data_IF_490104465675
#
_entry.id   IF_490104465675
#
_cell.length_a   1.000
_cell.length_b   1.000
_cell.length_c   1.000
_cell.angle_alpha   90.00
_cell.angle_beta   90.00
_cell.angle_gamma   90.00
#
_symmetry.space_group_name_H-M   'P 1'
#
loop_
_entity.id
_entity.type
_entity.pdbx_description
1 polymer ?
#
# COMPACT_ATOMS: atom_id res chain seq x y z
N UNK A 1 1.74 -15.02 9.89
CA UNK A 1 0.90 -15.46 9.26
C UNK A 1 1.40 -15.34 7.52
N UNK A 2 1.15 -16.88 6.84
CA UNK A 2 0.91 -16.64 5.43
C UNK A 2 -0.02 -16.36 4.91
N UNK A 3 0.08 -15.18 3.82
CA UNK A 3 -1.58 -14.87 3.15
C UNK A 3 -1.62 -15.60 1.92
N UNK A 4 -2.29 -15.95 1.59
CA UNK A 4 -3.00 -16.07 -0.04
C UNK A 4 -4.37 -15.75 -0.13
N UNK A 5 -4.72 -16.07 -1.99
CA UNK A 5 -5.87 -15.93 -2.45
C UNK A 5 -6.04 -16.88 -2.86
N UNK A 6 -7.85 -17.36 -2.73
CA UNK A 6 -8.09 -18.66 -3.32
C UNK A 6 -9.36 -17.68 -3.59
N UNK A 7 -10.09 -17.99 -5.36
CA UNK A 7 -11.17 -17.49 -5.81
C UNK A 7 -11.64 -15.88 -5.29
N UNK A 8 -10.35 -15.38 -5.13
CA UNK A 8 -10.68 -14.02 -4.81
C UNK A 8 -11.38 -13.43 -3.42
N UNK A 9 -10.89 -14.27 -2.54
CA UNK A 9 -11.12 -14.16 -1.13
C UNK A 9 -9.59 -14.55 -0.63
N UNK A 10 -9.22 -13.73 0.70
CA UNK A 10 -8.04 -13.62 0.91
C UNK A 10 -8.03 -14.48 2.80
N UNK A 11 -6.77 -15.81 2.47
CA UNK A 11 -6.69 -16.56 3.43
C UNK A 11 -5.47 -16.24 4.04
N UNK A 12 -5.52 -16.37 5.37
CA UNK A 12 -4.30 -16.65 6.48
C UNK A 12 -4.28 -18.00 7.28
N UNK A 13 -2.57 -18.21 7.24
CA UNK A 13 -2.42 -19.42 7.52
C UNK A 13 -1.09 -19.45 8.60
N UNK A 14 -1.13 -20.28 9.94
CA UNK A 14 -0.24 -19.73 10.87
C UNK A 14 0.97 -20.63 10.30
N UNK A 15 2.31 -19.50 10.33
CA UNK A 15 3.58 -19.69 9.52
C UNK A 15 4.83 -19.78 10.88
N UNK A 16 5.36 -20.77 11.32
CA UNK A 16 6.38 -20.37 12.04
C UNK A 16 8.00 -20.25 11.41
N UNK A 17 8.58 -18.58 11.48
CA UNK A 17 9.19 -18.66 10.05
C UNK A 17 10.82 -18.94 10.63
N UNK A 18 10.82 -19.46 11.76
CA UNK A 18 11.94 -20.36 12.65
C UNK A 18 12.13 -21.96 11.75
N UNK A 19 11.31 -22.23 11.92
CA UNK A 19 10.87 -23.82 11.64
C UNK A 19 10.46 -23.94 10.18
N UNK A 20 10.21 -22.89 8.84
CA UNK A 20 9.43 -22.84 8.00
C UNK A 20 8.29 -24.03 7.79
N UNK A 21 7.17 -23.49 8.48
CA UNK A 21 6.04 -24.65 8.44
C UNK A 21 5.28 -23.83 8.85
N UNK A 22 4.18 -24.77 8.03
CA UNK A 22 2.72 -23.76 8.01
C UNK A 22 1.55 -24.60 9.20
N UNK A 23 0.84 -24.15 10.17
CA UNK A 23 0.54 -24.39 11.20
C UNK A 23 -1.15 -24.26 10.82
N UNK A 24 -1.68 -25.17 11.85
CA UNK A 24 -3.58 -25.19 11.56
C UNK A 24 -3.92 -25.22 9.98
N UNK A 25 -5.28 -24.85 10.36
CA UNK A 25 -5.82 -25.10 9.14
C UNK A 25 -6.12 -23.28 8.76
N UNK A 26 -5.85 -22.81 7.55
CA UNK A 26 -5.72 -21.88 7.12
C UNK A 26 -8.06 -20.72 7.09
N UNK A 27 -7.41 -19.85 7.34
CA UNK A 27 -8.73 -19.25 7.83
C UNK A 27 -8.81 -17.90 6.71
N UNK A 28 -10.56 -17.20 6.20
CA UNK A 28 -10.95 -16.01 5.78
C UNK A 28 -10.44 -15.15 6.46
N UNK A 29 -10.08 -14.12 5.73
CA UNK A 29 -9.41 -12.93 6.23
C UNK A 29 -10.19 -12.03 5.46
N UNK A 30 -10.99 -11.55 4.13
CA UNK A 30 -11.48 -10.89 3.70
C UNK A 30 -12.22 -11.30 1.83
N UNK A 31 -12.81 -11.00 1.83
CA UNK A 31 -13.76 -11.32 0.19
C UNK A 31 -13.62 -10.51 -0.61
N UNK A 32 -14.02 -11.01 -2.07
CA UNK A 32 -13.48 -9.41 -3.39
C UNK A 32 -12.03 -8.63 -3.54
N UNK A 33 -10.89 -9.16 -2.65
CA UNK A 33 -9.68 -9.25 -3.27
C UNK A 33 -9.72 -7.96 -4.87
N UNK A 34 -9.23 -6.70 -4.74
CA UNK A 34 -8.93 -6.55 -6.29
C UNK A 34 -7.20 -7.27 -6.64
N UNK A 35 -7.09 -7.50 -7.82
CA UNK A 35 -6.12 -7.84 -8.67
C UNK A 35 -5.46 -6.75 -9.16
N UNK A 36 -4.08 -6.46 -9.08
CA UNK A 36 -3.41 -5.07 -9.90
C UNK A 36 -2.96 -5.31 -11.01
N UNK A 37 -2.79 -4.29 -11.71
CA UNK A 37 -2.28 -4.52 -13.05
C UNK A 37 -1.02 -5.32 -13.19
N UNK A 38 -1.08 -6.69 -13.36
CA UNK A 38 -0.17 -7.15 -13.73
C UNK A 38 -0.46 -9.14 -12.88
N UNK A 39 -1.57 -8.91 -12.21
CA UNK A 39 -1.87 -10.48 -11.91
C UNK A 39 -1.62 -10.19 -10.30
N UNK A 40 -1.42 -9.35 -9.80
CA UNK A 40 -0.84 -9.54 -8.15
C UNK A 40 -2.06 -9.01 -7.64
N UNK A 41 -2.07 -9.50 -5.84
CA UNK A 41 -3.06 -9.15 -5.28
C UNK A 41 -2.95 -7.97 -4.46
N UNK A 42 -3.86 -6.83 -4.66
CA UNK A 42 -3.80 -5.58 -3.79
C UNK A 42 -3.99 -5.57 -2.67
N UNK A 43 -2.64 -6.36 -2.00
CA UNK A 43 -2.81 -6.38 -0.31
C UNK A 43 -0.88 -6.18 -0.07
N UNK A 44 -1.15 -5.71 1.09
CA UNK A 44 0.30 -5.36 2.40
C UNK A 44 0.04 -6.18 3.64
N UNK A 45 0.94 -6.45 4.16
CA UNK A 45 1.11 -6.85 5.53
C UNK A 45 2.38 -6.38 5.95
N UNK A 46 2.13 -6.04 7.69
CA UNK A 46 3.04 -5.49 8.28
C UNK A 46 3.40 -6.94 9.06
N UNK A 47 4.90 -6.57 9.51
CA UNK A 47 5.47 -7.66 10.97
C UNK A 47 4.48 -7.12 12.37
N UNK A 48 4.71 -5.85 12.13
CA UNK A 48 4.01 -5.74 13.63
C UNK A 48 2.22 -6.78 13.58
N UNK A 49 1.55 -6.51 12.60
CA UNK A 49 0.63 -7.26 12.27
C UNK A 49 -0.37 -6.79 11.63
N UNK A 50 -1.23 -5.43 10.99
CA UNK A 50 -2.35 -5.07 10.25
C UNK A 50 -2.27 -5.79 8.77
N UNK A 51 -3.05 -5.67 8.13
CA UNK A 51 -2.81 -5.91 6.52
C UNK A 51 -4.08 -4.76 6.02
N UNK A 52 -3.46 -4.58 5.04
CA UNK A 52 -3.92 -3.67 4.17
C UNK A 52 -4.59 -4.38 2.54
N UNK A 53 -5.80 -4.20 1.81
CA UNK A 53 -6.35 -4.45 0.92
C UNK A 53 -7.17 -3.59 0.03
N UNK A 54 -6.98 -4.05 -1.10
CA UNK A 54 -7.88 -2.89 -2.22
C UNK A 54 -9.19 -4.11 -2.37
N UNK A 55 -10.46 -3.77 -2.06
CA UNK A 55 -11.50 -4.26 -2.51
C UNK A 55 -11.59 -4.01 -4.00
N UNK A 56 -12.34 -4.84 -4.82
CA UNK A 56 -12.58 -4.49 -6.04
C UNK A 56 -13.62 -3.27 -6.04
N UNK A 57 -13.08 -2.47 -6.69
CA UNK A 57 -14.79 -1.72 -7.19
C UNK A 57 -15.13 -0.35 -8.19
N UNK A 58 -16.00 -0.06 -8.67
CA UNK A 58 -16.07 0.96 -9.69
C UNK A 58 -15.83 2.56 -10.00
N UNK A 59 -15.23 3.35 -10.60
CA UNK A 59 -14.52 4.32 -10.60
C UNK A 59 -15.32 5.90 -9.54
N UNK A 60 -14.60 6.08 -8.51
CA UNK A 60 -14.98 7.74 -7.85
C UNK A 60 -13.93 7.99 -7.15
N UNK A 61 -13.75 8.86 -6.93
CA UNK A 61 -12.84 9.77 -6.17
C UNK A 61 -12.78 8.48 -4.75
N UNK A 62 -11.01 8.76 -4.61
CA UNK A 62 -10.62 7.64 -3.61
C UNK A 62 -10.51 8.22 -2.12
N UNK A 63 -11.00 8.23 -1.53
CA UNK A 63 -11.14 7.98 0.05
C UNK A 63 -10.00 6.75 0.68
N UNK A 64 -9.14 7.32 2.00
CA UNK A 64 -8.35 5.86 2.50
C UNK A 64 -9.67 5.52 3.11
N UNK A 65 -9.86 4.38 3.34
CA UNK A 65 -10.47 3.72 4.37
C UNK A 65 -9.71 2.65 5.25
N UNK A 66 -9.63 3.27 6.42
CA UNK A 66 -8.77 2.05 7.65
C UNK A 66 -9.05 0.71 8.44
N UNK A 67 -8.69 -0.28 8.14
CA UNK A 67 -8.67 -1.57 8.83
C UNK A 67 -7.66 -1.61 9.86
N UNK A 68 -8.34 -2.06 11.33
CA UNK A 68 -7.44 -3.22 12.05
C UNK A 68 -7.26 -4.16 11.56
N UNK A 69 -6.21 -5.03 12.13
CA UNK A 69 -5.78 -6.25 12.50
C UNK A 69 -6.77 -7.43 12.20
N UNK A 70 -8.17 -7.26 12.71
CA UNK A 70 -9.35 -8.01 12.93
C UNK A 70 -10.42 -7.49 12.00
N UNK A 71 -9.94 -6.60 11.16
CA UNK A 71 -10.74 -6.35 10.21
C UNK A 71 -11.72 -5.05 9.94
N UNK A 72 -11.57 -4.94 11.69
CA UNK A 72 -12.65 -3.81 11.52
C UNK A 72 -12.22 -2.34 11.22
N UNK A 73 -13.19 -1.88 10.81
CA UNK A 73 -13.01 -0.70 10.06
C UNK A 73 -12.76 0.49 11.43
N UNK A 74 -11.79 1.22 11.16
CA UNK A 74 -11.27 2.95 11.54
C UNK A 74 -11.69 3.94 11.55
N UNK A 75 -12.35 3.75 9.94
CA UNK A 75 -12.91 5.28 9.21
C UNK A 75 -11.85 5.83 8.37
N UNK A 76 -12.15 6.97 8.05
CA UNK A 76 -11.59 7.45 7.05
C UNK A 76 -10.54 8.23 7.30
N UNK A 77 -9.57 8.21 6.56
CA UNK A 77 -8.16 8.63 7.00
C UNK A 77 -7.81 10.10 5.59
N UNK A 78 -7.76 11.34 6.03
CA UNK A 78 -7.36 12.15 5.21
C UNK A 78 -8.50 12.97 4.39
N UNK A 79 -8.61 13.57 3.36
CA UNK A 79 -9.23 14.34 2.56
C UNK A 79 -9.18 13.62 1.52
N UNK A 80 -10.93 12.98 0.49
CA UNK A 80 -10.42 12.49 -0.61
C UNK A 80 -9.20 13.16 -1.36
N UNK A 81 -8.62 12.29 -2.15
CA UNK A 81 -7.22 12.49 -2.68
C UNK A 81 -7.55 11.51 -4.27
N UNK A 82 -8.28 12.99 -5.40
CA UNK A 82 -8.25 12.49 -6.41
C UNK A 82 -6.88 11.86 -7.05
N UNK A 83 -7.54 10.94 -7.59
CA UNK A 83 -6.22 10.41 -8.46
C UNK A 83 -5.09 9.68 -7.89
N UNK A 84 -5.12 9.47 -6.63
CA UNK A 84 -3.93 8.71 -5.19
C UNK A 84 -4.03 7.08 -6.28
N UNK A 85 -2.91 6.91 -6.35
CA UNK A 85 -2.75 5.25 -6.85
C UNK A 85 -1.79 4.87 -6.01
N UNK A 86 -1.77 3.84 -5.87
CA UNK A 86 -0.12 2.36 -5.55
C UNK A 86 0.25 3.18 -4.08
N UNK A 87 -0.63 3.35 -2.65
CA UNK A 87 -0.15 3.21 -1.44
C UNK A 87 0.47 2.25 -0.86
N UNK A 88 1.93 2.98 -0.15
CA UNK A 88 2.70 2.27 0.55
C UNK A 88 2.44 2.82 2.27
N UNK A 89 2.22 1.90 3.32
CA UNK A 89 2.07 2.37 4.48
C UNK A 89 3.52 2.23 4.97
N UNK A 90 4.42 2.95 6.01
CA UNK A 90 5.04 2.94 6.76
C UNK A 90 5.31 1.75 7.33
N UNK A 91 6.25 1.26 8.08
CA UNK A 91 6.38 0.07 8.65
C UNK A 91 6.28 0.48 10.24
N UNK A 92 5.71 1.89 10.84
CA UNK A 92 5.40 2.48 11.89
C UNK A 92 3.67 2.65 11.98
N UNK A 93 3.20 2.62 10.42
CA UNK A 93 1.89 2.78 10.24
C UNK A 93 1.63 4.68 10.42
N UNK A 94 2.58 5.41 10.60
CA UNK A 94 2.39 6.49 10.68
C UNK A 94 2.15 7.41 8.81
N UNK A 95 2.41 6.97 8.20
CA UNK A 95 2.88 7.77 6.71
C UNK A 95 2.12 6.85 5.32
N UNK A 96 1.54 7.40 4.61
CA UNK A 96 1.32 6.38 3.85
C UNK A 96 2.16 6.98 2.40
N UNK A 97 2.80 6.39 1.79
CA UNK A 97 3.37 7.16 0.39
C UNK A 97 2.50 6.72 -0.46
N UNK A 98 2.22 7.35 -1.38
CA UNK A 98 1.32 7.03 -2.65
C UNK A 98 1.83 8.02 -4.13
N UNK A 99 1.24 7.53 -5.03
CA UNK A 99 1.50 8.14 -6.22
C UNK A 99 0.35 9.81 -6.19
N UNK A 100 0.70 10.55 -6.36
CA UNK A 100 -0.64 11.91 -6.81
C UNK A 100 -0.23 12.21 -8.32
N UNK A 101 -1.15 12.84 -9.08
CA UNK A 101 -0.36 13.24 -10.36
C UNK A 101 -1.16 14.84 -9.96
N UNK A 102 -0.47 15.40 -10.51
CA UNK A 102 -0.82 16.82 -10.56
C UNK A 102 -0.66 17.86 -12.02
N UNK A 103 -1.10 18.55 -12.70
CA UNK A 103 -0.85 19.14 -13.95
C UNK A 103 -0.27 18.38 -15.20
N UNK A 104 -0.44 16.97 -14.73
CA UNK A 104 0.57 16.38 -16.21
C UNK A 104 1.61 15.20 -15.43
N UNK A 105 2.07 16.39 -14.31
CA UNK A 105 3.09 15.49 -13.58
C UNK A 105 2.84 14.18 -12.31
N UNK A 106 3.48 13.18 -12.05
CA UNK A 106 3.30 12.28 -11.21
C UNK A 106 4.26 12.21 -10.70
N UNK A 107 4.29 12.35 -8.94
CA UNK A 107 5.02 12.78 -7.66
C UNK A 107 4.38 11.65 -6.63
N UNK A 108 5.64 11.58 -5.63
CA UNK A 108 5.03 10.33 -4.47
C UNK A 108 5.12 11.68 -3.51
N UNK A 109 3.87 11.74 -2.70
CA UNK A 109 3.09 12.17 -1.65
C UNK A 109 2.97 11.37 -0.47
N UNK A 110 3.44 12.17 0.70
CA UNK A 110 2.87 11.29 2.18
C UNK A 110 2.02 11.95 2.98
N UNK A 111 1.08 10.79 3.18
CA UNK A 111 -0.02 11.42 3.63
C UNK A 111 0.50 10.85 5.31
N UNK A 112 0.27 11.81 6.09
CA UNK A 112 0.18 11.66 7.69
C UNK A 112 -1.28 11.22 8.06
N UNK A 113 -1.21 10.31 8.81
CA UNK A 113 -2.42 9.31 8.89
C UNK A 113 -3.02 9.80 10.16
N UNK A 114 -2.63 10.29 11.45
CA UNK A 114 -2.71 10.47 12.19
C UNK A 114 -3.55 11.93 12.13
N UNK A 115 -2.93 12.96 11.22
CA UNK A 115 -3.36 14.09 11.19
C UNK A 115 -4.08 14.94 9.36
N UNK A 116 -3.95 13.38 8.96
CA UNK A 116 -4.82 13.44 7.72
C UNK A 116 -4.14 14.73 6.45
N UNK A 117 -2.86 15.05 7.14
CA UNK A 117 -2.09 16.13 6.20
C UNK A 117 -1.11 15.51 4.96
N UNK A 118 -1.58 16.09 4.03
CA UNK A 118 -1.05 15.57 2.64
C UNK A 118 0.42 15.68 2.46
N UNK A 119 1.54 16.04 2.15
CA UNK A 119 2.71 16.66 1.66
C UNK A 119 3.44 16.05 0.85
N UNK A 120 4.44 16.71 -0.11
CA UNK A 120 4.53 16.49 -1.34
C UNK A 120 5.87 15.86 -1.08
N UNK A 121 6.51 14.75 -1.79
CA UNK A 121 8.00 14.27 -0.79
C UNK A 121 8.68 14.06 -2.21
N UNK A 122 8.13 13.98 -3.76
CA UNK A 122 9.14 14.22 -4.82
C UNK A 122 8.02 15.38 -5.40
N UNK A 123 9.02 16.24 -6.39
CA UNK A 123 9.13 17.42 -6.96
C UNK A 123 9.94 17.41 -8.38
N UNK A 124 10.35 16.53 -8.87
CA UNK A 124 11.28 16.53 -10.33
C UNK A 124 10.04 16.73 -11.16
N UNK A 125 10.30 17.02 -12.29
CA UNK A 125 9.73 17.30 -13.64
C UNK A 125 9.38 15.95 -14.17
N UNK A 126 10.10 14.95 -13.85
CA UNK A 126 10.16 13.70 -14.44
C UNK A 126 9.00 13.11 -13.12
N UNK A 127 8.51 11.78 -14.10
CA UNK A 127 6.98 10.65 -13.14
C UNK A 127 7.97 10.28 -11.79
N UNK A 128 7.46 9.67 -10.88
CA UNK A 128 8.03 9.27 -9.37
C UNK A 128 6.57 8.58 -9.39
N UNK A 129 7.11 6.94 -9.58
CA UNK A 129 5.92 6.01 -9.13
C UNK A 129 6.48 4.61 -8.23
N UNK A 130 5.73 3.95 -7.99
CA UNK A 130 5.18 3.00 -7.05
C UNK A 130 6.39 3.12 -6.27
N UNK A 131 6.08 3.95 -5.08
CA UNK A 131 6.84 4.30 -3.84
C UNK A 131 6.45 2.83 -2.87
N UNK A 132 7.47 2.50 -2.62
CA UNK A 132 7.73 1.41 -1.44
C UNK A 132 8.68 1.48 -0.19
N UNK A 133 7.94 1.49 0.94
CA UNK A 133 8.90 2.20 2.25
C UNK A 133 9.92 1.12 2.56
N UNK A 134 11.19 1.61 2.98
CA UNK A 134 11.99 0.81 3.75
C UNK A 134 11.84 0.02 4.63
N UNK A 135 11.82 -1.27 5.19
CA UNK A 135 12.11 -1.69 6.78
C UNK A 135 12.69 -0.95 8.08
N UNK A 136 13.32 0.22 7.48
CA UNK A 136 13.81 0.99 7.94
C UNK A 136 12.80 2.25 8.47
N UNK A 137 11.42 2.35 8.01
CA UNK A 137 10.90 3.45 8.09
C UNK A 137 11.25 4.87 7.47
N UNK A 138 12.53 5.21 7.15
CA UNK A 138 13.44 6.24 6.98
C UNK A 138 13.31 6.75 5.24
N UNK A 139 13.68 5.68 4.56
CA UNK A 139 13.29 5.55 3.35
C UNK A 139 12.67 4.90 2.23
N UNK A 140 12.41 5.74 0.97
CA UNK A 140 11.15 5.09 -0.15
C UNK A 140 12.04 4.60 -1.14
N UNK A 141 11.82 3.35 -1.76
CA UNK A 141 12.20 3.07 -3.14
C UNK A 141 11.18 3.48 -4.17
N UNK A 142 11.51 4.12 -5.10
CA UNK A 142 10.59 4.61 -6.47
C UNK A 142 11.18 4.35 -7.69
N UNK A 143 10.10 3.95 -8.27
CA UNK A 143 10.65 3.64 -10.01
C UNK A 143 10.55 5.44 -10.59
N UNK A 144 11.22 6.22 -11.26
CA UNK A 144 11.67 7.42 -11.78
C UNK A 144 12.38 7.50 -13.39
N UNK A 145 11.25 8.46 -14.12
CA UNK A 145 12.05 8.51 -15.56
C UNK A 145 12.89 9.45 -16.03
N UNK A 146 13.67 10.34 -14.80
CA UNK A 146 15.11 11.45 -15.05
C UNK A 146 15.50 10.82 -15.62
N UNK A 147 15.48 9.77 -16.37
CA UNK A 147 16.86 9.33 -17.17
C UNK A 147 16.61 8.79 -18.80
N UNK A 148 14.95 9.20 -19.21
CA UNK A 148 13.95 8.72 -20.02
C UNK A 148 13.32 7.39 -19.51
N UNK A 149 14.74 6.09 -19.27
CA UNK A 149 13.54 4.82 -18.77
C UNK A 149 13.29 5.56 -17.45
N UNK A 150 12.02 4.02 -17.14
CA UNK A 150 11.76 4.38 -15.49
C UNK A 150 12.77 3.45 -14.71
N UNK A 151 14.10 4.09 -14.12
CA UNK A 151 15.20 3.32 -13.42
C UNK A 151 14.37 3.15 -11.57
N UNK A 152 15.02 2.39 -11.02
CA UNK A 152 15.07 2.40 -9.25
C UNK A 152 15.76 3.12 -8.90
N UNK A 153 14.86 4.14 -7.93
CA UNK A 153 15.21 5.60 -7.14
C UNK A 153 15.35 4.82 -5.39
N UNK A 154 15.84 5.47 -4.38
CA UNK A 154 15.41 5.84 -3.57
C UNK A 154 16.13 7.13 -2.74
N UNK A 155 15.03 7.64 -1.67
CA UNK A 155 14.94 9.08 -1.08
C UNK A 155 14.73 8.69 0.66
N UNK A 156 15.40 9.49 1.25
CA UNK A 156 15.22 9.38 2.65
C UNK A 156 14.49 11.38 2.76
#
# INVERSE_FOLDING_TARGET
>A
HLLFSRQGALFAKSFDPIRMELRGSPFTVAEQIAVDFGGGLALSASAAGPIAYRRGSAAGLRQFIWFDRSGRELGNVGDPIGAALNPSLSPDGHRVALQRTLDGNTDIWLLETDRGVLTRFTSDPAIDVTPRWFPDGNRIAFGSSRHGAVDLYQRS
#
